data_IF_645975337410
#
_entry.id   IF_645975337410
#
_cell.length_a   1.000
_cell.length_b   1.000
_cell.length_c   1.000
_cell.angle_alpha   90.00
_cell.angle_beta   90.00
_cell.angle_gamma   90.00
#
_symmetry.space_group_name_H-M   'P 1'
#
loop_
_entity.id
_entity.type
_entity.pdbx_description
1 polymer ?
#
# COMPACT_ATOMS: atom_id res chain seq x y z
N UNK A 1 1.02 -12.10 4.93
CA UNK A 1 0.68 -12.40 4.04
C UNK A 1 -1.23 -13.18 3.30
N UNK A 2 -1.25 -13.63 5.19
CA UNK A 2 -2.83 -14.22 4.82
C UNK A 2 -3.87 -13.11 4.64
N UNK A 3 -3.66 -11.74 4.64
CA UNK A 3 -4.37 -10.87 4.78
C UNK A 3 -4.60 -10.48 3.23
N UNK A 4 -3.30 -10.41 2.67
CA UNK A 4 -3.32 -10.30 1.06
C UNK A 4 -3.85 -11.35 0.45
N UNK A 5 -3.80 -13.07 0.80
CA UNK A 5 -4.56 -13.84 0.26
C UNK A 5 -5.99 -14.09 0.06
N UNK A 6 -6.64 -12.72 1.59
CA UNK A 6 -8.22 -13.25 1.71
C UNK A 6 -8.52 -12.09 0.92
N UNK A 7 -7.66 -10.52 0.94
CA UNK A 7 -8.12 -10.26 0.09
C UNK A 7 -8.29 -10.38 -1.94
N UNK A 8 -7.29 -11.00 -1.93
CA UNK A 8 -7.78 -12.04 -3.24
C UNK A 8 -8.91 -12.77 -3.19
N UNK A 9 -9.04 -13.34 -2.44
CA UNK A 9 -10.35 -13.92 -2.32
C UNK A 9 -11.55 -13.47 -2.35
N UNK A 10 -11.49 -12.36 -1.82
CA UNK A 10 -12.50 -10.92 -1.59
C UNK A 10 -12.82 -11.19 -2.92
N UNK A 11 -11.72 -10.57 -3.64
CA UNK A 11 -12.03 -9.70 -4.93
C UNK A 11 -12.71 -10.75 -6.00
N UNK A 12 -12.17 -11.99 -6.16
CA UNK A 12 -12.75 -12.62 -6.83
C UNK A 12 -14.18 -13.44 -6.58
N UNK A 13 -14.59 -12.98 -5.33
CA UNK A 13 -15.93 -13.50 -5.11
C UNK A 13 -16.70 -11.40 -5.67
N UNK A 14 -16.43 -11.60 -6.60
CA UNK A 14 -16.83 -10.06 -6.51
C UNK A 14 -16.56 -8.26 -5.82
N UNK A 15 -15.71 -8.85 -4.38
CA UNK A 15 -15.66 -7.21 -3.69
C UNK A 15 -14.25 -6.42 -3.71
N UNK A 16 -14.48 -5.20 -4.34
CA UNK A 16 -13.00 -4.46 -4.16
C UNK A 16 -12.79 -4.68 -2.83
N UNK A 17 -11.16 -5.55 -2.48
CA UNK A 17 -10.69 -5.23 -0.69
C UNK A 17 -9.94 -4.21 -0.59
N UNK A 18 -10.03 -3.68 0.46
CA UNK A 18 -8.83 -2.80 1.21
C UNK A 18 -8.47 -3.38 2.05
N UNK A 19 -6.80 -2.87 2.09
CA UNK A 19 -6.05 -3.70 2.97
C UNK A 19 -5.46 -2.78 3.80
N UNK A 20 -5.47 -2.25 5.24
CA UNK A 20 -4.87 -1.41 5.96
C UNK A 20 -3.71 -1.98 6.41
N UNK A 21 -2.05 -1.32 6.33
CA UNK A 21 -1.13 -2.57 6.88
C UNK A 21 0.15 -1.63 7.17
N UNK A 22 0.75 -1.70 7.69
CA UNK A 22 2.24 -1.06 8.19
C UNK A 22 3.30 -1.06 7.26
N UNK A 23 4.20 -0.64 7.20
CA UNK A 23 5.04 -0.70 5.81
C UNK A 23 5.95 -2.18 6.23
N UNK A 24 6.24 -2.36 7.55
CA UNK A 24 7.03 -3.59 8.16
C UNK A 24 6.09 -4.84 7.37
N UNK A 25 4.32 -4.62 7.40
CA UNK A 25 3.96 -5.93 6.87
C UNK A 25 4.40 -6.01 4.79
N UNK A 26 4.67 -4.80 4.65
CA UNK A 26 5.50 -4.97 2.77
C UNK A 26 6.51 -6.22 2.77
N UNK A 27 7.54 -6.11 3.67
CA UNK A 27 8.24 -7.39 3.40
C UNK A 27 8.10 -8.72 3.44
N UNK A 28 6.83 -8.80 4.21
CA UNK A 28 6.48 -9.83 4.73
C UNK A 28 5.29 -10.59 3.51
N UNK A 29 4.61 -9.62 3.10
CA UNK A 29 3.66 -9.39 1.79
C UNK A 29 4.06 -10.03 0.44
N UNK A 30 5.68 -9.44 0.67
CA UNK A 30 6.19 -8.66 -1.29
C UNK A 30 5.68 -10.17 -1.88
N UNK A 31 6.03 -11.57 -1.43
CA UNK A 31 5.97 -12.63 -2.22
C UNK A 31 4.75 -12.95 -2.47
N UNK A 32 3.83 -12.47 -1.55
CA UNK A 32 2.23 -12.79 -1.87
C UNK A 32 2.19 -11.66 -2.96
N UNK A 33 2.34 -10.73 -2.83
CA UNK A 33 1.78 -9.78 -4.00
C UNK A 33 2.32 -9.94 -5.12
N UNK A 34 4.01 -10.40 -5.16
CA UNK A 34 4.63 -10.66 -6.58
C UNK A 34 3.82 -11.75 -7.26
N UNK A 35 3.39 -12.60 -6.22
CA UNK A 35 3.05 -13.81 -7.41
C UNK A 35 1.47 -14.47 -7.24
N UNK A 36 0.57 -13.67 -6.68
CA UNK A 36 -0.28 -13.68 -6.52
C UNK A 36 -1.15 -12.50 -7.35
N UNK A 37 -0.88 -11.10 -7.35
CA UNK A 37 -1.80 -9.92 -7.16
C UNK A 37 -1.25 -9.16 -8.48
N UNK A 38 0.46 -9.18 -8.79
CA UNK A 38 1.03 -8.57 -9.96
C UNK A 38 0.95 -9.55 -11.44
N UNK A 39 0.78 -10.69 -10.98
CA UNK A 39 0.71 -11.65 -11.79
C UNK A 39 -0.64 -12.25 -12.47
N UNK A 40 -1.67 -12.81 -11.82
CA UNK A 40 -3.09 -12.75 -12.06
C UNK A 40 -3.80 -11.44 -12.35
N UNK A 41 -3.03 -10.22 -11.49
CA UNK A 41 -3.97 -9.25 -12.13
C UNK A 41 -5.25 -8.32 -11.13
N UNK A 42 -4.95 -9.10 -9.69
CA UNK A 42 -5.59 -9.42 -8.79
C UNK A 42 -5.34 -7.70 -7.54
N UNK A 43 -6.45 -6.73 -8.05
CA UNK A 43 -5.83 -5.64 -7.54
C UNK A 43 -6.86 -5.85 -6.02
N UNK A 44 -6.03 -4.71 -5.54
CA UNK A 44 -6.12 -4.55 -3.85
C UNK A 44 -5.86 -2.56 -3.55
N UNK A 45 -6.67 -2.18 -2.76
CA UNK A 45 -6.12 -1.18 -2.53
C UNK A 45 -5.54 -1.19 -1.07
N UNK A 46 -4.06 -0.74 -1.19
CA UNK A 46 -3.55 -0.88 -0.46
C UNK A 46 -3.48 0.73 0.47
N UNK A 47 -3.68 0.49 1.76
CA UNK A 47 -3.27 2.17 2.44
C UNK A 47 -2.18 1.69 3.88
N UNK A 48 -1.42 2.45 3.59
CA UNK A 48 -0.13 1.94 4.68
C UNK A 48 0.67 2.69 5.27
N UNK A 49 0.47 2.89 6.38
CA UNK A 49 1.38 3.51 7.44
C UNK A 49 2.86 3.62 7.17
N UNK A 50 3.48 4.90 6.68
CA UNK A 50 4.94 4.66 6.47
C UNK A 50 5.76 5.26 8.06
N UNK A 51 6.11 3.69 8.77
CA UNK A 51 6.43 3.85 9.43
C UNK A 51 8.32 4.24 9.14
N UNK A 52 9.21 4.92 9.89
CA UNK A 52 10.57 5.38 9.62
C UNK A 52 10.93 5.98 8.83
N UNK A 53 10.00 6.79 8.38
CA UNK A 53 10.63 7.66 7.25
C UNK A 53 11.30 9.09 7.66
N UNK A 54 11.92 8.96 7.20
CA UNK A 54 12.93 10.39 7.19
C UNK A 54 14.36 10.28 8.92
N UNK A 55 13.97 8.66 9.32
CA UNK A 55 14.85 8.49 10.19
C UNK A 55 14.27 8.96 11.89
N UNK A 56 13.34 9.47 11.54
CA UNK A 56 12.82 9.51 12.89
C UNK A 56 11.50 8.79 13.33
N UNK A 57 11.95 7.79 14.17
CA UNK A 57 11.08 6.81 14.61
C UNK A 57 11.71 5.72 15.65
N UNK A 58 11.36 4.39 15.78
CA UNK A 58 12.42 3.73 16.44
C UNK A 58 12.91 2.86 15.75
N UNK A 59 14.35 2.30 16.24
CA UNK A 59 15.36 2.12 15.57
C UNK A 59 15.03 0.67 14.18
N UNK A 60 13.98 0.11 14.88
CA UNK A 60 13.58 -1.07 13.49
C UNK A 60 12.67 -0.67 12.67
N UNK A 61 12.05 0.23 12.78
CA UNK A 61 11.57 1.16 11.72
C UNK A 61 12.63 1.69 10.75
N UNK A 62 13.09 2.27 10.72
CA UNK A 62 14.11 3.45 10.08
C UNK A 62 14.75 2.29 8.68
N UNK A 63 15.43 1.36 8.78
CA UNK A 63 15.64 0.73 7.38
C UNK A 63 14.76 0.40 6.60
N UNK A 64 13.92 0.07 7.29
CA UNK A 64 12.49 -0.07 6.39
C UNK A 64 11.42 0.91 5.91
N UNK A 65 11.75 2.04 7.03
CA UNK A 65 11.18 3.12 5.87
C UNK A 65 11.74 3.80 5.17
N UNK A 66 13.45 4.07 5.12
CA UNK A 66 13.86 4.30 3.85
C UNK A 66 13.74 3.62 2.50
N UNK A 67 13.38 2.54 2.75
CA UNK A 67 13.83 1.40 1.38
C UNK A 67 12.20 1.20 1.00
N UNK A 68 11.48 1.38 1.86
CA UNK A 68 10.00 1.35 1.35
C UNK A 68 9.22 2.11 0.09
N UNK A 69 9.53 2.93 -0.50
CA UNK A 69 9.68 3.40 -2.28
C UNK A 69 10.46 2.40 -3.00
N UNK A 70 11.52 2.09 -2.34
CA UNK A 70 12.27 1.43 -3.62
C UNK A 70 12.00 0.13 -4.00
N UNK A 71 11.50 -0.69 -2.68
CA UNK A 71 10.78 -2.04 -2.90
C UNK A 71 9.52 -1.97 -3.47
N UNK A 72 8.66 -1.18 -3.30
CA UNK A 72 7.18 -0.75 -4.41
C UNK A 72 7.90 -0.48 -5.69
N UNK A 73 8.49 -0.04 -5.94
CA UNK A 73 9.11 0.21 -7.33
C UNK A 73 9.77 -0.97 -7.71
N UNK A 74 10.52 -1.41 -7.08
CA UNK A 74 10.78 -2.66 -7.53
C UNK A 74 10.39 -4.03 -7.64
N UNK A 75 9.26 -4.00 -7.04
CA UNK A 75 8.19 -4.88 -7.28
C UNK A 75 7.09 -4.52 -8.64
N UNK A 76 7.54 -3.38 -9.18
CA UNK A 76 6.30 -2.63 -9.78
C UNK A 76 5.06 -2.55 -8.86
N UNK A 77 5.32 -2.08 -7.59
CA UNK A 77 3.86 -1.76 -7.10
C UNK A 77 3.44 -0.15 -7.37
N UNK A 78 2.57 0.30 -7.84
CA UNK A 78 1.89 1.25 -8.10
C UNK A 78 1.92 1.85 -6.73
N UNK A 79 2.34 3.57 -6.61
CA UNK A 79 2.11 3.94 -5.02
C UNK A 79 1.69 5.67 -5.01
N UNK A 80 1.40 6.18 -4.36
CA UNK A 80 1.25 7.38 -3.96
C UNK A 80 1.13 7.93 -2.30
N UNK A 81 2.01 9.05 -2.17
CA UNK A 81 2.37 9.47 -1.04
C UNK A 81 1.02 10.30 -0.40
N UNK A 82 0.56 9.96 0.41
CA UNK A 82 -1.39 10.80 0.54
C UNK A 82 -1.22 12.03 1.46
N UNK A 83 -1.68 13.10 1.01
CA UNK A 83 -1.96 14.30 1.82
C UNK A 83 -3.12 14.99 1.48
N UNK A 84 -3.09 15.30 2.72
CA UNK A 84 -4.62 16.65 2.73
C UNK A 84 -4.88 17.44 1.43
N UNK A 85 -3.73 17.98 1.38
CA UNK A 85 -4.29 18.81 -0.19
C UNK A 85 -4.44 18.22 -1.66
N UNK A 86 -3.90 16.56 -1.49
CA UNK A 86 -4.03 15.76 -2.90
C UNK A 86 -5.22 14.21 -3.03
N UNK A 87 -5.67 13.94 -1.83
CA UNK A 87 -6.21 13.43 -1.33
C UNK A 87 -7.27 12.85 -2.12
N UNK A 88 -8.79 13.83 -2.59
CA UNK A 88 -9.34 13.54 -4.01
C UNK A 88 -8.92 12.87 -5.18
N UNK A 89 -7.84 13.66 -5.66
CA UNK A 89 -6.95 13.47 -6.82
C UNK A 89 -6.29 12.20 -6.76
N UNK A 90 -5.57 11.77 -5.76
CA UNK A 90 -4.94 9.93 -5.46
C UNK A 90 -5.62 8.98 -5.22
N UNK A 91 -6.57 9.30 -4.56
CA UNK A 91 -7.88 8.39 -4.48
C UNK A 91 -8.50 8.11 -5.64
N UNK A 92 -8.71 9.05 -6.45
CA UNK A 92 -9.56 8.88 -7.68
C UNK A 92 -8.02 8.41 -8.68
N UNK A 93 -7.46 8.62 -9.37
CA UNK A 93 -6.11 8.16 -9.62
C UNK A 93 -5.59 6.51 -9.10
N UNK A 94 -5.80 6.28 -7.89
CA UNK A 94 -5.89 4.60 -7.65
C UNK A 94 -7.16 3.96 -8.03
N UNK A 95 -8.15 4.33 -7.77
CA UNK A 95 -9.31 3.58 -7.99
C UNK A 95 -9.50 3.06 -9.61
N UNK A 96 -8.99 4.34 -10.42
CA UNK A 96 -9.27 4.20 -12.16
C UNK A 96 -7.82 2.95 -12.37
N UNK A 97 -6.85 3.02 -11.60
CA UNK A 97 -5.51 2.21 -12.08
C UNK A 97 -5.70 0.77 -11.72
N UNK A 98 -6.82 0.51 -10.55
CA UNK A 98 -7.12 -0.36 -9.84
C UNK A 98 -8.15 -1.32 -10.81
N UNK A 99 -8.92 -0.27 -11.52
CA UNK A 99 -10.23 -0.62 -12.02
C UNK A 99 -9.59 -1.04 -13.57
N UNK A 100 -8.97 -0.51 -14.10
CA UNK A 100 -8.82 -0.49 -15.33
C UNK A 100 -7.13 -1.38 -15.92
N UNK A 101 -6.45 -1.26 -14.92
CA UNK A 101 -5.57 -2.29 -15.07
C UNK A 101 -5.37 -3.62 -14.18
N UNK A 102 -5.87 -3.42 -13.30
CA UNK A 102 -6.24 -4.86 -12.57
C UNK A 102 -5.01 -5.04 -11.82
N UNK A 103 -4.38 -3.94 -11.01
CA UNK A 103 -3.28 -3.90 -10.18
C UNK A 103 -3.62 -3.13 -8.90
N UNK A 104 -2.76 -3.95 -7.73
CA UNK A 104 -2.39 -3.15 -6.41
C UNK A 104 -2.13 -1.71 -6.49
N UNK A 105 -2.57 -0.81 -5.63
CA UNK A 105 -2.00 0.39 -5.75
C UNK A 105 -1.78 0.48 -4.05
N UNK A 106 -0.93 1.35 -3.78
CA UNK A 106 -0.70 1.90 -2.49
C UNK A 106 -0.53 3.36 -2.22
N UNK A 107 -1.41 3.77 -0.80
CA UNK A 107 -1.21 5.16 -0.64
C UNK A 107 -0.57 4.86 0.97
N UNK A 108 0.63 6.00 0.80
CA UNK A 108 1.73 5.31 1.67
C UNK A 108 0.91 6.91 2.69
N UNK A 109 0.77 6.53 3.68
CA UNK A 109 0.80 7.48 4.90
C UNK A 109 1.19 7.88 5.64
N UNK A 110 1.74 9.35 5.95
CA UNK A 110 2.86 9.62 6.71
C UNK A 110 2.25 9.86 8.18
N UNK A 111 3.22 9.63 9.15
CA UNK A 111 3.06 9.99 10.53
C UNK A 111 2.40 11.61 10.77
N UNK A 112 1.03 11.84 11.70
CA UNK A 112 0.42 12.95 11.90
C UNK A 112 -0.22 13.42 10.85
N UNK A 113 -0.59 12.93 9.18
CA UNK A 113 -1.79 12.76 8.91
C UNK A 113 -3.15 12.71 9.19
N UNK A 114 -3.51 12.60 9.70
CA UNK A 114 -4.51 12.28 10.86
C UNK A 114 -4.77 12.72 11.99
N UNK A 115 -3.82 13.12 12.35
CA UNK A 115 -3.37 13.85 13.89
C UNK A 115 -4.48 15.56 13.86
N UNK A 116 -5.84 15.31 14.77
CA UNK A 116 -5.86 16.75 14.87
C UNK A 116 -5.19 16.83 16.10
N UNK A 117 -4.55 18.42 15.61
CA UNK A 117 -3.59 18.79 16.52
C UNK A 117 -5.21 20.10 16.88
N UNK A 118 -5.65 19.52 18.24
CA UNK A 118 -6.47 20.65 18.74
C UNK A 118 -6.10 21.35 19.73
#
# INVERSE_FOLDING_TARGET
DSAVGLCAGAYLAGVLPVLLMQNSGLGYCLNAFTSLNLIYRIPVLVIMSWRGQGGKDAPEHIIMGDINQKLLETAGMDYSVLKPENCDQVLETAMRKINEEKLPYTLLVEKGLFDERH
#
